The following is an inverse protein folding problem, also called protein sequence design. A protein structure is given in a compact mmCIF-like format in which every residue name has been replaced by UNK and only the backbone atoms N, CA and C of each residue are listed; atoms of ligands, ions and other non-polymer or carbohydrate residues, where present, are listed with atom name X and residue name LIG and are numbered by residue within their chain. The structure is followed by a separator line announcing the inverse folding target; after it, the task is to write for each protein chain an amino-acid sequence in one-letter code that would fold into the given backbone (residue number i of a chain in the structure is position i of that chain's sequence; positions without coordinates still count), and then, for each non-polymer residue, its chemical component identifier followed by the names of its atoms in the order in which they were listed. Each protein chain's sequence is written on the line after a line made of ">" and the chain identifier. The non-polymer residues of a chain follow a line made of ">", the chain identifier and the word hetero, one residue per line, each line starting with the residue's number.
data_IF_248101598337
#
_entry.id   IF_248101598337
#
_cell.length_a   1.000
_cell.length_b   1.000
_cell.length_c   1.000
_cell.angle_alpha   90.00
_cell.angle_beta   90.00
_cell.angle_gamma   90.00
#
_symmetry.space_group_name_H-M   'P 1'
#
loop_
_entity.id
_entity.type
_entity.pdbx_description
1 polymer ?
#
# COMPACT_ATOMS: atom_id res chain seq x y z
N UNK A 1 -3.48 -3.58 28.77
CA UNK A 1 -3.62 -3.87 27.00
C UNK A 1 -3.34 -2.30 26.69
N UNK A 2 -1.80 -2.15 26.04
CA UNK A 2 -2.09 -0.64 25.46
C UNK A 2 -2.51 -1.09 24.18
N UNK A 3 -3.35 -0.06 23.51
CA UNK A 3 -4.11 0.16 22.47
C UNK A 3 -2.85 0.13 21.22
N UNK A 4 -2.71 -0.75 20.80
CA UNK A 4 -1.89 -1.48 19.79
C UNK A 4 -2.41 -0.72 18.16
N UNK A 5 -2.12 0.20 17.80
CA UNK A 5 -2.95 0.73 16.58
C UNK A 5 -1.81 0.69 15.25
N UNK A 6 -2.24 0.17 13.92
CA UNK A 6 -2.26 -0.20 13.02
C UNK A 6 -2.17 0.84 12.08
N UNK A 7 -1.23 0.99 11.52
CA UNK A 7 -0.90 2.13 10.32
C UNK A 7 -0.74 1.53 8.78
N UNK A 8 -1.70 1.49 7.94
CA UNK A 8 -1.85 0.75 6.75
C UNK A 8 -1.21 1.44 5.75
N UNK A 9 -0.18 1.38 4.77
CA UNK A 9 0.49 2.18 3.72
C UNK A 9 0.28 1.61 2.74
N UNK A 10 -0.40 2.01 1.69
CA UNK A 10 -0.25 1.70 0.31
C UNK A 10 0.12 2.69 -0.82
N UNK A 11 1.63 2.41 -1.39
CA UNK A 11 2.12 3.55 -2.51
C UNK A 11 1.52 3.31 -3.38
N UNK A 12 0.57 4.73 -4.65
CA UNK A 12 0.19 4.35 -6.06
C UNK A 12 1.21 5.56 -6.22
N UNK A 13 1.78 5.13 -7.87
CA UNK A 13 2.00 6.17 -8.53
C UNK A 13 1.07 6.80 -9.77
N UNK A 14 0.94 8.35 -10.19
CA UNK A 14 0.14 8.89 -11.14
C UNK A 14 0.74 8.36 -12.10
N UNK A 15 0.65 7.71 -13.39
CA UNK A 15 0.77 7.65 -14.55
C UNK A 15 0.93 8.93 -15.23
N UNK A 16 2.25 8.54 -15.57
CA UNK A 16 2.91 10.37 -16.33
C UNK A 16 2.31 10.68 -17.67
N UNK A 17 2.03 9.83 -18.65
CA UNK A 17 1.19 9.75 -19.43
C UNK A 17 0.76 8.37 -20.26
N UNK A 18 -0.62 8.27 -19.88
CA UNK A 18 -1.43 7.29 -20.80
C UNK A 18 -2.26 8.46 -21.73
N UNK A 19 -1.71 8.33 -22.95
CA UNK A 19 -2.79 8.86 -23.82
C UNK A 19 -4.40 8.75 -23.76
N UNK A 20 -4.87 9.38 -23.20
CA UNK A 20 -6.33 8.82 -22.78
C UNK A 20 -7.36 9.62 -23.44
N UNK A 21 -8.39 9.43 -24.25
CA UNK A 21 -9.17 10.19 -24.84
C UNK A 21 -9.54 11.47 -23.71
N UNK A 22 -9.93 12.74 -24.23
CA UNK A 22 -10.06 13.82 -23.53
C UNK A 22 -10.38 13.39 -22.10
N UNK A 23 -9.56 14.48 -21.10
CA UNK A 23 -10.05 14.85 -19.65
C UNK A 23 -11.38 15.19 -19.07
N UNK A 24 -12.01 15.49 -20.19
CA UNK A 24 -13.70 15.56 -19.27
C UNK A 24 -14.29 14.22 -19.76
N UNK A 25 -13.78 13.91 -20.62
CA UNK A 25 -14.97 12.31 -20.74
C UNK A 25 -14.49 11.33 -19.55
N UNK A 26 -13.22 11.35 -19.45
CA UNK A 26 -12.43 10.21 -18.24
C UNK A 26 -12.10 10.24 -16.81
N UNK A 27 -12.72 11.58 -16.31
CA UNK A 27 -12.41 11.63 -14.98
C UNK A 27 -10.78 11.61 -15.16
N UNK A 28 -9.77 12.64 -13.73
CA UNK A 28 -8.62 13.03 -14.34
C UNK A 28 -8.03 11.55 -13.85
N UNK A 29 -6.90 11.20 -15.02
CA UNK A 29 -7.21 9.92 -14.70
C UNK A 29 -6.11 8.71 -13.20
N UNK A 30 -5.10 10.29 -13.08
CA UNK A 30 -4.72 9.96 -11.48
C UNK A 30 -5.70 9.89 -10.58
N UNK A 31 -6.95 10.48 -10.30
CA UNK A 31 -7.82 9.92 -9.57
C UNK A 31 -8.05 8.63 -9.57
N UNK A 32 -8.73 8.38 -10.82
CA UNK A 32 -9.21 6.87 -10.97
C UNK A 32 -7.57 5.81 -9.93
N UNK A 33 -6.98 6.01 -10.87
CA UNK A 33 -5.84 5.29 -9.78
C UNK A 33 -5.61 5.56 -8.46
N UNK A 34 -5.94 6.31 -7.68
CA UNK A 34 -5.70 6.50 -6.49
C UNK A 34 -6.92 5.99 -5.52
N UNK A 35 -8.16 5.98 -6.10
CA UNK A 35 -9.36 5.02 -6.22
C UNK A 35 -9.55 4.52 -5.67
N UNK A 36 -8.72 3.63 -6.97
CA UNK A 36 -9.09 1.81 -6.78
C UNK A 36 -8.02 1.41 -5.80
N UNK A 37 -6.75 2.16 -5.47
CA UNK A 37 -5.32 1.65 -4.77
C UNK A 37 -6.30 2.05 -3.32
N UNK A 38 -7.40 2.75 -3.14
CA UNK A 38 -7.72 3.12 -1.73
C UNK A 38 -9.37 2.05 -1.85
N UNK A 39 -10.10 1.49 -2.55
CA UNK A 39 -10.10 0.33 -2.51
C UNK A 39 -9.94 -0.96 -2.25
N UNK A 40 -8.67 -0.99 -2.85
CA UNK A 40 -8.33 -2.46 -2.51
C UNK A 40 -7.64 -2.66 -1.08
N UNK A 41 -6.92 -1.04 -0.64
CA UNK A 41 -6.85 -1.38 0.49
C UNK A 41 -7.93 -1.41 1.81
N UNK A 42 -8.99 -1.13 1.40
CA UNK A 42 -10.12 -1.63 2.09
C UNK A 42 -10.43 -3.02 2.06
N UNK A 43 -10.54 -3.49 0.62
CA UNK A 43 -11.10 -5.22 0.98
C UNK A 43 -10.02 -5.75 1.36
N UNK A 44 -8.39 -5.34 1.61
CA UNK A 44 -7.45 -6.02 1.93
C UNK A 44 -7.96 -5.80 3.80
N UNK A 45 -8.50 -4.79 4.09
CA UNK A 45 -9.00 -4.20 5.58
C UNK A 45 -10.48 -4.68 6.20
N UNK A 46 -11.11 -5.19 5.54
CA UNK A 46 -12.62 -5.52 5.84
C UNK A 46 -12.46 -6.80 6.37
N UNK A 47 -11.66 -7.92 6.02
CA UNK A 47 -11.63 -8.82 7.04
C UNK A 47 -11.14 -8.65 8.47
N UNK A 48 -9.94 -7.97 8.60
CA UNK A 48 -9.72 -7.67 9.75
C UNK A 48 -10.15 -7.36 10.52
N UNK A 49 -10.77 -5.70 10.15
CA UNK A 49 -11.35 -4.99 10.98
C UNK A 49 -12.71 -5.91 11.23
N UNK A 50 -13.30 -6.75 10.72
CA UNK A 50 -14.35 -7.96 11.25
C UNK A 50 -13.61 -8.74 12.47
N UNK A 51 -12.19 -9.35 12.39
CA UNK A 51 -11.79 -10.47 13.24
C UNK A 51 -11.38 -9.44 14.29
N UNK A 52 -10.76 -8.37 14.31
CA UNK A 52 -10.05 -7.50 15.37
C UNK A 52 -11.14 -5.70 15.75
N UNK A 53 -11.63 -6.04 15.63
CA UNK A 53 -12.70 -4.65 16.17
C UNK A 53 -12.31 -4.10 17.02
N UNK A 54 -11.44 -3.90 17.94
CA UNK A 54 -11.14 -2.90 18.89
C UNK A 54 -9.42 -2.80 18.11
N UNK A 55 -9.36 -2.76 17.42
CA UNK A 55 -7.66 -2.41 16.54
C UNK A 55 -7.84 -1.12 15.74
N UNK A 56 -7.28 0.00 16.34
CA UNK A 56 -7.56 1.20 15.42
C UNK A 56 -6.61 1.13 14.54
N UNK A 57 -7.09 1.35 13.29
CA UNK A 57 -6.34 0.94 12.12
C UNK A 57 -6.46 2.19 11.07
N UNK A 58 -5.29 3.09 11.05
CA UNK A 58 -4.62 4.30 10.09
C UNK A 58 -4.56 3.92 9.09
N UNK A 59 -5.17 4.56 7.85
CA UNK A 59 -4.96 4.77 6.30
C UNK A 59 -4.37 5.34 5.50
N UNK A 60 -3.45 5.11 4.86
CA UNK A 60 -2.09 6.28 4.52
C UNK A 60 -1.91 5.43 3.17
N UNK A 61 -2.69 6.17 2.06
CA UNK A 61 -2.18 6.60 0.16
C UNK A 61 -1.17 7.07 0.29
N UNK A 62 0.15 6.84 0.13
CA UNK A 62 0.88 7.73 -0.55
C UNK A 62 1.48 7.84 -1.84
N UNK A 63 1.39 9.04 -2.51
CA UNK A 63 2.28 8.84 -3.94
C UNK A 63 3.36 8.81 -3.85
N UNK A 64 3.99 7.41 -4.83
CA UNK A 64 5.43 7.57 -5.14
C UNK A 64 6.09 6.41 -4.53
N UNK A 65 7.34 6.08 -4.11
CA UNK A 65 7.86 5.30 -3.87
C UNK A 65 7.42 4.43 -2.46
N UNK A 66 7.01 2.75 -2.52
CA UNK A 66 6.54 2.42 -1.21
C UNK A 66 7.64 2.10 -0.55
N UNK A 67 9.10 2.10 -0.60
CA UNK A 67 10.04 2.07 0.17
C UNK A 67 10.30 3.13 0.56
N UNK A 68 10.05 4.49 0.24
CA UNK A 68 10.53 5.52 1.03
C UNK A 68 9.32 5.81 2.01
N UNK A 69 8.31 5.44 1.80
CA UNK A 69 6.98 5.91 2.48
C UNK A 69 7.38 4.96 3.47
N UNK A 70 7.65 3.58 3.52
CA UNK A 70 7.48 2.71 4.38
C UNK A 70 8.33 3.07 5.53
N UNK A 71 9.99 3.49 4.68
CA UNK A 71 11.21 3.68 5.54
C UNK A 71 11.09 4.94 6.52
N UNK A 72 10.40 6.22 6.20
CA UNK A 72 9.88 7.36 6.37
C UNK A 72 9.21 7.42 7.56
N UNK A 73 8.11 6.05 7.68
CA UNK A 73 7.35 5.50 8.85
C UNK A 73 7.76 5.19 9.47
N UNK A 74 8.44 4.12 9.09
CA UNK A 74 9.08 2.94 10.32
C UNK A 74 9.75 3.60 11.32
N UNK A 75 10.43 4.56 11.60
CA UNK A 75 10.81 5.58 12.45
C UNK A 75 10.16 5.83 13.25
N UNK A 76 8.47 6.48 13.18
CA UNK A 76 7.57 6.71 14.08
C UNK A 76 6.86 5.12 14.49
N UNK A 77 7.09 4.21 14.10
CA UNK A 77 6.55 2.87 14.52
C UNK A 77 7.31 1.84 15.05
N UNK A 78 6.99 0.90 15.95
CA UNK A 78 7.13 0.53 16.58
C UNK A 78 7.36 -1.18 15.92
N UNK A 79 6.97 -1.21 15.45
CA UNK A 79 6.78 -3.01 14.29
C UNK A 79 6.74 -2.24 13.11
N UNK A 80 7.43 -2.33 11.64
CA UNK A 80 6.71 -2.70 10.48
C UNK A 80 6.81 -4.43 9.69
N UNK A 81 5.38 -4.22 9.52
CA UNK A 81 5.35 -5.05 8.75
C UNK A 81 5.21 -5.40 7.42
N UNK A 82 5.82 -6.44 6.79
CA UNK A 82 5.52 -6.65 5.51
C UNK A 82 5.07 -7.55 4.78
N UNK A 83 4.58 -7.60 3.40
CA UNK A 83 4.86 -8.54 3.08
C UNK A 83 5.80 -9.26 2.23
N UNK A 84 6.06 -10.65 2.42
CA UNK A 84 7.19 -11.52 2.11
C UNK A 84 6.48 -11.86 0.98
N UNK A 85 6.49 -11.20 -0.31
CA UNK A 85 6.57 -11.83 -1.48
C UNK A 85 7.56 -12.91 -1.90
N UNK A 86 6.38 -14.45 -1.80
CA UNK A 86 7.44 -15.51 -2.27
C UNK A 86 6.85 -15.33 -3.78
N UNK A 87 7.39 -14.77 -4.91
CA UNK A 87 7.58 -15.14 -6.33
C UNK A 87 7.57 -16.87 -6.38
N UNK A 88 5.96 -17.10 -6.18
CA UNK A 88 5.76 -18.65 -7.16
C UNK A 88 6.44 -18.95 -8.25
N UNK A 89 7.55 -19.51 -8.24
CA UNK A 89 8.59 -20.11 -9.59
C UNK A 89 10.02 -20.09 -8.90
N UNK A 90 10.53 -19.40 -8.34
CA UNK A 90 11.99 -19.47 -7.89
C UNK A 90 12.23 -20.24 -5.93
N UNK A 91 12.58 -21.60 -6.24
CA UNK A 91 13.33 -22.28 -5.14
C UNK A 91 14.65 -22.06 -5.25
N UNK A 92 15.20 -20.98 -4.74
CA UNK A 92 16.59 -21.05 -5.09
C UNK A 92 17.72 -19.92 -4.25
N UNK A 93 18.14 -20.12 -3.14
CA UNK A 93 18.66 -18.94 -2.97
C UNK A 93 20.00 -17.65 -3.64
N UNK A 94 19.61 -16.88 -3.48
CA UNK A 94 19.99 -15.80 -4.44
C UNK A 94 20.87 -15.00 -3.35
N UNK A 95 22.10 -15.73 -3.24
CA UNK A 95 23.68 -15.01 -2.73
C UNK A 95 24.11 -14.71 -4.40
N UNK A 96 23.95 -13.95 -4.30
CA UNK A 96 24.95 -12.92 -5.64
C UNK A 96 26.36 -12.34 -5.11
N UNK A 97 26.91 -11.96 -5.80
CA UNK A 97 28.77 -11.53 -5.28
C UNK A 97 28.08 -10.22 -5.04
N UNK A 98 29.23 -9.52 -3.92
CA UNK A 98 29.33 -8.34 -3.88
C UNK A 98 29.26 -7.71 -4.89
#
# INVERSE_FOLDING_TARGET
>A
MRGCEVETVRAWRRPAHRTAPHPLLTGEPAHAEKDHAAALLDEALDGVAKEYPGVIVHRALVEGSARHALVSRSSAADLLVIGARRRRGYLGWQLGLV
#
